data_IF_211351935796
#
_entry.id   IF_211351935796
#
_cell.length_a   1.000
_cell.length_b   1.000
_cell.length_c   1.000
_cell.angle_alpha   90.00
_cell.angle_beta   90.00
_cell.angle_gamma   90.00
#
_symmetry.space_group_name_H-M   'P 1'
#
loop_
_entity.id
_entity.type
_entity.pdbx_description
1 polymer ?
#
# COMPACT_ATOMS: atom_id res chain seq x y z
N UNK A 1 -33.88 12.62 -13.37
CA UNK A 1 -32.67 12.53 -14.73
C UNK A 1 -31.84 11.81 -13.81
N UNK A 2 -31.45 10.60 -13.87
CA UNK A 2 -30.56 9.82 -13.30
C UNK A 2 -29.02 9.55 -14.16
N UNK A 3 -27.82 10.00 -13.84
CA UNK A 3 -26.59 10.01 -14.45
C UNK A 3 -26.62 8.39 -14.45
N UNK A 4 -25.85 7.81 -15.27
CA UNK A 4 -25.29 6.56 -15.59
C UNK A 4 -24.49 6.07 -14.48
N UNK A 5 -24.33 5.14 -13.85
CA UNK A 5 -23.70 4.48 -12.80
C UNK A 5 -22.69 4.40 -13.26
N UNK A 6 -21.67 4.48 -13.00
CA UNK A 6 -20.19 4.36 -13.05
C UNK A 6 -20.02 3.71 -12.41
N UNK A 7 -18.93 1.97 -13.20
CA UNK A 7 -18.34 0.89 -12.18
C UNK A 7 -16.76 1.47 -12.35
N UNK A 8 -16.81 1.49 -10.76
CA UNK A 8 -15.33 2.09 -10.46
C UNK A 8 -14.27 1.06 -9.80
N UNK A 9 -15.11 -0.24 -9.86
CA UNK A 9 -13.85 -1.52 -9.54
C UNK A 9 -12.91 -1.97 -10.50
N UNK A 10 -11.94 -2.29 -10.22
CA UNK A 10 -11.04 -2.43 -10.78
C UNK A 10 -10.61 -1.70 -12.39
N UNK A 11 -11.10 -0.73 -12.02
CA UNK A 11 -10.29 0.67 -13.06
C UNK A 11 -9.61 1.62 -12.35
N UNK A 12 -8.95 2.54 -13.38
CA UNK A 12 -7.95 3.66 -13.34
C UNK A 12 -9.16 4.86 -14.18
N UNK A 13 -9.97 5.39 -13.23
CA UNK A 13 -10.58 6.28 -13.96
C UNK A 13 -11.03 7.56 -12.62
N UNK A 14 -10.52 8.91 -13.54
CA UNK A 14 -10.71 9.78 -13.28
C UNK A 14 -12.27 10.42 -12.64
N UNK A 15 -13.59 9.77 -13.00
CA UNK A 15 -14.93 9.87 -12.54
C UNK A 15 -15.20 9.30 -11.46
N UNK A 16 -14.30 8.56 -10.81
CA UNK A 16 -14.79 7.95 -9.68
C UNK A 16 -13.70 8.75 -8.32
N UNK A 17 -14.37 8.93 -6.75
CA UNK A 17 -13.57 9.62 -6.10
C UNK A 17 -12.17 9.03 -5.72
N UNK A 18 -11.53 7.74 -5.90
CA UNK A 18 -10.39 8.08 -6.41
C UNK A 18 -10.00 7.54 -7.20
N UNK A 19 -8.94 7.79 -7.99
CA UNK A 19 -8.31 7.50 -9.57
C UNK A 19 -8.44 6.03 -9.85
N UNK A 20 -7.35 5.20 -8.37
CA UNK A 20 -7.47 4.16 -8.58
C UNK A 20 -8.26 3.23 -7.87
N UNK A 21 -8.78 2.37 -8.21
CA UNK A 21 -9.75 1.17 -7.71
C UNK A 21 -9.87 -0.38 -7.93
N UNK A 22 -8.41 -0.42 -7.02
CA UNK A 22 -8.68 -2.12 -7.12
C UNK A 22 -9.74 -2.99 -6.80
N UNK A 23 -9.96 -3.62 -7.65
CA UNK A 23 -11.28 -4.71 -7.48
C UNK A 23 -11.04 -5.61 -6.09
N UNK A 24 -10.35 -5.71 -5.38
CA UNK A 24 -9.45 -6.64 -4.95
C UNK A 24 -8.33 -6.39 -4.21
N UNK A 25 -8.58 -5.93 -2.35
CA UNK A 25 -7.56 -6.23 -1.54
C UNK A 25 -7.24 -6.60 -0.43
N UNK A 26 -6.73 -7.21 0.25
CA UNK A 26 -6.91 -7.31 1.59
C UNK A 26 -5.32 -7.04 2.37
N UNK A 27 -5.58 -7.23 3.44
CA UNK A 27 -4.22 -7.04 4.56
C UNK A 27 -4.42 -8.08 5.62
N UNK A 28 -3.46 -8.92 5.73
CA UNK A 28 -3.15 -9.72 6.29
C UNK A 28 -1.98 -9.71 7.37
N UNK A 29 -2.26 -10.14 8.72
CA UNK A 29 -1.45 -9.52 9.98
C UNK A 29 -0.99 -11.48 10.77
N UNK A 30 0.14 -11.59 10.97
CA UNK A 30 0.06 -12.78 11.73
C UNK A 30 0.61 -11.75 12.69
N UNK A 31 0.90 -12.01 13.72
CA UNK A 31 1.90 -11.61 14.97
C UNK A 31 2.09 -13.28 15.44
N UNK A 32 3.80 -12.92 16.00
CA UNK A 32 4.34 -14.05 16.52
C UNK A 32 5.17 -13.49 18.31
N UNK A 33 4.65 -14.23 19.22
CA UNK A 33 5.43 -14.40 20.19
C UNK A 33 6.79 -15.24 20.30
N UNK A 34 7.25 -14.48 20.28
CA UNK A 34 8.97 -15.16 20.46
C UNK A 34 9.55 -15.97 21.79
N UNK A 35 10.08 -16.51 21.19
CA UNK A 35 10.62 -17.26 22.43
C UNK A 35 11.61 -16.67 23.59
N UNK A 36 12.13 -15.08 23.23
CA UNK A 36 12.49 -14.20 23.68
C UNK A 36 11.61 -13.56 24.65
N UNK A 37 11.80 -13.49 26.15
CA UNK A 37 10.56 -12.66 26.64
C UNK A 37 10.87 -11.28 26.80
N UNK A 38 8.95 -10.78 26.43
CA UNK A 38 8.58 -9.27 26.13
C UNK A 38 8.86 -9.18 24.39
N UNK A 39 9.37 -9.96 23.91
CA UNK A 39 9.82 -9.76 22.31
C UNK A 39 8.49 -10.25 21.46
N UNK A 40 7.73 -9.19 20.75
CA UNK A 40 6.76 -9.92 20.00
C UNK A 40 7.02 -9.11 18.03
N UNK A 41 6.48 -9.76 17.15
CA UNK A 41 6.92 -9.98 16.23
C UNK A 41 5.66 -9.71 15.22
N UNK A 42 5.69 -8.90 14.30
CA UNK A 42 4.45 -9.11 13.38
C UNK A 42 5.00 -8.53 11.72
N UNK A 43 4.31 -10.08 11.21
CA UNK A 43 4.29 -9.85 9.75
C UNK A 43 2.74 -9.65 8.85
N UNK A 44 3.00 -8.37 7.93
CA UNK A 44 1.97 -7.85 7.30
C UNK A 44 2.12 -8.17 5.95
N UNK A 45 0.88 -8.46 5.07
CA UNK A 45 1.01 -8.66 3.94
C UNK A 45 -0.55 -7.83 3.37
N UNK A 46 -0.27 -6.82 2.19
CA UNK A 46 -1.16 -6.13 2.26
C UNK A 46 -0.97 -6.56 0.50
N UNK A 47 -2.23 -6.66 -0.15
CA UNK A 47 -2.16 -7.25 -1.83
C UNK A 47 -3.31 -5.97 -2.28
N UNK A 48 -2.90 -5.67 -3.57
CA UNK A 48 -3.67 -4.81 -4.11
C UNK A 48 -4.21 -5.68 -5.61
N UNK A 49 -5.29 -5.92 -6.53
CA UNK A 49 -5.20 -6.09 -7.49
C UNK A 49 -5.16 -5.51 -8.24
N UNK A 50 -4.78 -5.63 -9.83
CA UNK A 50 -4.18 -4.79 -10.50
C UNK A 50 -5.15 -3.85 -11.10
N UNK A 51 -5.59 -2.58 -12.34
CA UNK A 51 -6.31 -2.09 -12.52
C UNK A 51 -6.48 -1.54 -14.14
N UNK A 52 -7.69 -1.62 -14.67
CA UNK A 52 -7.12 -1.55 -16.40
C UNK A 52 -7.59 0.12 -16.35
N UNK A 53 -6.86 0.99 -17.58
CA UNK A 53 -7.50 1.66 -17.44
C UNK A 53 -8.48 2.26 -18.95
N UNK A 54 -9.60 2.72 -18.13
CA UNK A 54 -10.95 2.97 -18.88
C UNK A 54 -10.61 3.84 -20.55
N UNK A 55 -9.75 4.36 -19.76
CA UNK A 55 -9.22 5.53 -21.14
C UNK A 55 -8.58 5.51 -22.08
N UNK A 56 -8.21 3.90 -22.02
CA UNK A 56 -7.39 3.01 -23.17
C UNK A 56 -8.44 2.48 -24.36
N UNK A 57 -9.63 1.90 -23.68
CA UNK A 57 -10.71 1.87 -24.41
C UNK A 57 -10.57 2.39 -25.53
N UNK A 58 -10.21 4.12 -25.96
CA UNK A 58 -10.11 5.07 -27.47
C UNK A 58 -8.81 4.99 -27.94
N UNK A 59 -8.31 4.56 -27.37
CA UNK A 59 -6.88 4.35 -27.87
C UNK A 59 -5.99 2.88 -27.26
N UNK A 60 -6.08 1.58 -28.08
CA UNK A 60 -5.42 0.46 -27.31
C UNK A 60 -3.92 0.29 -27.78
N UNK A 61 -3.32 1.42 -28.32
CA UNK A 61 -1.73 1.47 -28.75
C UNK A 61 -1.10 2.40 -27.24
N UNK A 62 -2.25 2.31 -26.21
CA UNK A 62 -1.43 2.70 -24.90
C UNK A 62 -1.65 1.95 -23.78
N UNK A 63 -1.00 0.82 -23.56
CA UNK A 63 -0.97 0.27 -22.69
C UNK A 63 -0.83 0.48 -21.11
N UNK A 64 -1.49 0.89 -20.09
CA UNK A 64 -1.84 2.19 -19.21
C UNK A 64 -2.07 0.94 -17.79
N UNK A 65 -2.42 0.10 -17.98
CA UNK A 65 -3.20 -1.10 -17.07
C UNK A 65 -1.90 -0.93 -15.86
N UNK A 66 -2.24 -0.90 -14.53
CA UNK A 66 -1.45 -0.96 -13.48
C UNK A 66 -1.87 -2.36 -12.70
N UNK A 67 -0.34 -2.94 -12.75
CA UNK A 67 -0.14 -4.53 -12.11
C UNK A 67 -0.55 -4.48 -11.09
N UNK A 68 -0.61 -5.92 -10.09
CA UNK A 68 -1.13 -6.21 -8.89
C UNK A 68 0.43 -5.76 -8.36
N UNK A 69 0.28 -5.49 -7.24
CA UNK A 69 1.37 -4.89 -6.31
C UNK A 69 0.99 -6.08 -4.57
N UNK A 70 2.22 -6.44 -3.99
CA UNK A 70 2.25 -7.38 -2.95
C UNK A 70 2.91 -6.24 -2.34
N UNK A 71 2.73 -5.83 -0.91
CA UNK A 71 3.58 -5.42 0.04
C UNK A 71 3.98 -6.21 1.30
N UNK A 72 4.91 -6.51 1.75
CA UNK A 72 5.19 -7.19 3.13
C UNK A 72 5.81 -6.18 4.04
N UNK A 73 5.22 -6.05 5.16
CA UNK A 73 6.37 -4.78 6.17
C UNK A 73 6.40 -5.83 7.38
N UNK A 74 7.63 -6.15 8.15
CA UNK A 74 7.66 -6.49 9.14
C UNK A 74 7.69 -5.44 10.60
N UNK A 75 7.64 -6.04 11.38
CA UNK A 75 7.70 -5.33 12.90
C UNK A 75 7.99 -5.78 14.16
N UNK A 76 8.39 -5.19 14.96
CA UNK A 76 8.72 -5.89 16.75
C UNK A 76 7.99 -4.85 17.75
N UNK A 77 7.70 -5.20 18.40
CA UNK A 77 7.88 -4.99 19.97
C UNK A 77 8.78 -5.56 21.28
N UNK A 78 9.65 -4.65 21.43
CA UNK A 78 10.33 -5.29 22.67
C UNK A 78 9.90 -4.41 24.01
N UNK A 79 9.29 -5.24 25.23
CA UNK A 79 9.24 -4.62 26.55
C UNK A 79 10.71 -4.82 27.39
N UNK A 80 11.66 -4.37 27.19
CA UNK A 80 13.22 -4.26 27.90
C UNK A 80 13.31 -4.54 29.22
N UNK A 81 12.32 -3.40 29.55
CA UNK A 81 11.51 -3.50 31.18
C UNK A 81 10.36 -3.17 31.42
N UNK A 82 9.78 -2.43 32.18
CA UNK A 82 8.49 -2.44 32.59
C UNK A 82 8.48 -0.62 32.43
N UNK A 83 9.79 -0.18 32.58
CA UNK A 83 10.14 1.30 32.52
C UNK A 83 10.25 1.32 30.71
N UNK A 84 10.68 0.49 29.91
CA UNK A 84 10.83 1.03 28.99
C UNK A 84 10.87 -0.45 27.65
N UNK A 85 9.92 0.08 26.55
CA UNK A 85 9.63 -0.51 25.56
C UNK A 85 10.02 -0.04 24.53
N UNK A 86 10.47 -1.00 23.50
CA UNK A 86 10.89 -0.62 21.84
C UNK A 86 10.26 -1.11 21.27
N UNK A 87 9.87 0.02 19.81
CA UNK A 87 9.22 -1.13 18.90
C UNK A 87 10.10 -0.04 17.38
N UNK A 88 9.84 -1.11 16.49
CA UNK A 88 10.50 -0.60 15.23
C UNK A 88 10.39 -1.63 13.82
N UNK A 89 10.96 -1.27 13.07
CA UNK A 89 10.20 -2.32 12.05
C UNK A 89 10.58 -1.92 10.47
N UNK A 90 10.17 -2.47 9.51
CA UNK A 90 10.27 -2.11 7.86
C UNK A 90 9.22 -2.16 7.55
N UNK A 91 8.63 -1.51 6.51
CA UNK A 91 7.54 -0.95 5.69
C UNK A 91 7.86 -1.26 4.16
N UNK A 92 7.48 -2.20 3.24
CA UNK A 92 7.72 -2.51 2.27
C UNK A 92 9.05 -3.41 1.96
N UNK A 93 9.04 -4.28 2.60
CA UNK A 93 10.43 -5.14 3.33
C UNK A 93 10.87 -5.35 1.64
N UNK A 94 10.17 -5.50 0.19
CA UNK A 94 10.62 -6.07 -0.95
C UNK A 94 10.96 -4.94 -1.38
N UNK A 95 10.84 -3.86 -1.25
CA UNK A 95 11.18 -2.98 -1.71
C UNK A 95 10.38 -2.50 -3.77
N UNK A 96 9.47 -2.73 -3.18
CA UNK A 96 8.61 -2.88 -4.48
C UNK A 96 8.05 -1.42 -4.76
N UNK A 97 8.30 -0.80 -6.12
CA UNK A 97 7.98 0.52 -6.49
C UNK A 97 6.36 0.52 -6.61
N UNK A 98 5.94 1.48 -6.58
CA UNK A 98 4.69 1.77 -7.09
C UNK A 98 4.41 2.04 -8.69
N UNK A 99 3.57 1.29 -8.77
CA UNK A 99 2.92 1.39 -10.75
C UNK A 99 3.10 3.09 -10.86
N UNK A 100 3.32 2.76 -12.40
CA UNK A 100 3.49 4.41 -13.00
C UNK A 100 2.80 4.49 -14.20
N UNK A 101 1.44 5.59 -14.36
CA UNK A 101 0.59 5.44 -15.24
C UNK A 101 1.47 6.68 -16.54
N UNK A 102 1.49 6.21 -17.60
CA UNK A 102 1.86 6.82 -18.66
C UNK A 102 0.76 8.38 -18.73
N UNK A 103 -0.35 7.74 -18.72
CA UNK A 103 -1.79 8.65 -19.20
C UNK A 103 -2.06 8.97 -18.08
N UNK A 104 -2.42 8.74 -17.09
CA UNK A 104 -3.65 8.95 -16.51
C UNK A 104 -2.55 9.44 -14.76
N UNK A 105 -2.88 9.98 -13.96
CA UNK A 105 -1.99 10.99 -12.76
C UNK A 105 -2.83 12.12 -12.33
N UNK A 106 -2.56 12.54 -11.29
CA UNK A 106 -2.73 13.63 -10.37
C UNK A 106 -1.80 14.54 -11.32
N UNK A 107 -2.52 15.67 -11.71
CA UNK A 107 -1.89 16.68 -12.42
C UNK A 107 -0.95 17.59 -11.80
N UNK A 108 -0.27 16.98 -10.10
CA UNK A 108 0.60 18.04 -9.58
C UNK A 108 1.60 16.87 -8.80
N UNK A 109 2.35 16.15 -9.93
CA UNK A 109 3.32 15.56 -9.19
C UNK A 109 3.42 14.22 -8.86
N UNK A 110 4.66 13.75 -8.01
CA UNK A 110 4.99 12.16 -7.91
C UNK A 110 4.49 11.09 -8.60
N UNK A 111 5.07 11.75 -10.02
CA UNK A 111 5.26 10.86 -11.27
C UNK A 111 4.05 9.81 -11.76
N UNK A 112 2.80 10.18 -10.98
CA UNK A 112 1.96 9.80 -11.60
C UNK A 112 1.94 8.19 -11.20
N UNK A 113 2.57 7.87 -9.53
CA UNK A 113 2.19 6.77 -8.57
C UNK A 113 1.67 6.62 -7.93
N UNK A 114 -0.03 7.33 -7.80
CA UNK A 114 -0.86 7.20 -6.94
C UNK A 114 -0.45 7.25 -5.23
N UNK A 115 0.24 8.00 -4.69
CA UNK A 115 0.91 7.18 -3.07
C UNK A 115 -0.07 7.59 -1.73
N UNK A 116 -0.99 7.62 -2.44
CA UNK A 116 -2.74 7.23 -1.83
C UNK A 116 -2.90 6.10 -1.40
N UNK A 117 -2.42 5.19 -2.45
CA UNK A 117 -2.77 3.83 -2.50
C UNK A 117 -1.32 3.14 -2.40
N UNK A 118 -0.37 2.96 -2.98
CA UNK A 118 0.75 2.68 -3.23
C UNK A 118 2.05 2.73 -2.34
N UNK A 119 2.45 2.38 -1.69
CA UNK A 119 3.63 3.04 -1.11
C UNK A 119 5.08 2.96 -1.96
N UNK A 120 5.98 4.29 -1.70
CA UNK A 120 6.90 4.35 -2.95
C UNK A 120 8.31 4.46 -2.38
N UNK A 121 8.90 3.59 -1.39
CA UNK A 121 9.68 2.76 -1.30
C UNK A 121 9.61 1.90 -0.10
N UNK A 122 11.21 1.04 0.75
CA UNK A 122 11.01 1.04 1.64
C UNK A 122 11.25 1.96 2.61
N UNK A 123 10.43 1.55 3.71
CA UNK A 123 10.89 2.70 4.86
C UNK A 123 11.48 2.33 6.15
N UNK A 124 12.36 2.04 6.78
CA UNK A 124 12.77 2.08 8.48
C UNK A 124 11.89 3.29 9.33
N UNK A 125 11.54 2.30 9.84
CA UNK A 125 11.07 3.29 11.83
C UNK A 125 11.42 2.69 13.15
N UNK A 126 11.48 3.17 14.02
CA UNK A 126 12.14 2.95 15.41
C UNK A 126 11.42 3.99 16.11
N UNK A 127 11.44 3.55 17.56
CA UNK A 127 10.34 4.48 18.64
C UNK A 127 11.10 3.44 19.82
N UNK A 128 11.30 4.25 21.12
CA UNK A 128 11.85 4.03 22.54
C UNK A 128 10.15 4.60 23.22
N UNK A 129 9.44 4.41 23.96
CA UNK A 129 8.95 4.63 25.01
C UNK A 129 9.59 4.50 26.27
N UNK A 130 9.49 5.69 27.49
CA UNK A 130 10.17 5.59 28.54
C UNK A 130 8.69 5.69 29.50
N UNK A 131 8.76 4.71 30.52
CA UNK A 131 6.94 5.37 31.91
C UNK A 131 8.00 5.71 33.17
N UNK A 132 7.69 6.82 33.53
CA UNK A 132 8.28 7.12 34.77
C UNK A 132 7.30 6.84 36.25
#
# INVERSE_FOLDING_TARGET
>A
PGGDAIECAGFLNNGCVSPVNPKYRHRFVTTWETPVDGLETAVTWRYFSGTKNEAVAANPEIDDDLPAVNYVDLSFFYELSDTVKLRGGVLNVLNELPPVSTSSGPPLGNGNTFPTIYDTARTFFGGINFSF
#
